data_IF_620109456090
#
_entry.id   IF_620109456090
#
_cell.length_a   1.000
_cell.length_b   1.000
_cell.length_c   1.000
_cell.angle_alpha   90.00
_cell.angle_beta   90.00
_cell.angle_gamma   90.00
#
_symmetry.space_group_name_H-M   'P 1'
#
loop_
_entity.id
_entity.type
_entity.pdbx_description
1 polymer ?
#
# COMPACT_ATOMS: atom_id res chain seq x y z
N UNK A 1 24.50 14.27 2.00
CA UNK A 1 23.56 14.00 1.30
C UNK A 1 22.17 13.66 2.02
N UNK A 2 20.79 14.46 2.50
CA UNK A 2 20.04 13.67 3.14
C UNK A 2 19.28 13.20 2.49
N UNK A 3 19.14 11.79 2.79
CA UNK A 3 18.09 10.83 2.83
C UNK A 3 17.40 10.77 3.97
N UNK A 4 16.49 11.80 4.29
CA UNK A 4 14.91 11.93 5.19
C UNK A 4 14.12 10.84 4.89
N UNK A 5 14.51 9.56 5.30
CA UNK A 5 13.03 8.89 4.94
C UNK A 5 11.84 9.42 6.10
N UNK A 6 11.17 9.54 5.12
CA UNK A 6 10.18 10.42 5.55
C UNK A 6 9.26 9.39 6.40
N UNK A 7 8.80 9.90 7.64
CA UNK A 7 7.74 9.23 8.75
C UNK A 7 6.16 8.64 7.80
N UNK A 8 6.01 7.36 8.05
CA UNK A 8 5.04 7.40 7.26
C UNK A 8 3.75 8.21 7.52
N UNK A 9 3.16 9.11 6.43
CA UNK A 9 2.54 9.83 6.64
C UNK A 9 1.10 9.47 7.64
N UNK A 10 0.70 8.09 7.29
CA UNK A 10 -0.24 7.32 7.10
C UNK A 10 -0.76 6.02 7.61
N UNK A 11 -1.00 5.25 8.07
CA UNK A 11 -0.77 3.21 7.97
C UNK A 11 -2.25 3.26 7.65
N UNK A 12 -3.14 2.61 6.21
CA UNK A 12 -3.97 2.08 5.64
C UNK A 12 -3.95 0.30 5.53
N UNK A 13 -4.82 0.13 6.64
CA UNK A 13 -5.11 -1.38 6.63
C UNK A 13 -6.08 -1.86 5.62
N UNK A 14 -4.94 -3.04 4.86
CA UNK A 14 -6.15 -3.50 3.86
C UNK A 14 -6.16 -4.63 3.84
N UNK A 15 -7.27 -5.21 3.39
CA UNK A 15 -8.10 -6.89 3.24
C UNK A 15 -7.69 -7.68 2.00
N UNK A 16 -7.79 -8.80 1.96
CA UNK A 16 -7.94 -9.59 0.85
C UNK A 16 -8.99 -9.12 -0.35
N UNK A 17 -10.25 -8.13 -0.08
CA UNK A 17 -10.95 -7.40 -0.55
C UNK A 17 -10.01 -6.19 -1.29
N UNK A 18 -9.04 -5.70 -0.30
CA UNK A 18 -8.42 -4.05 -1.19
C UNK A 18 -7.25 -4.74 -2.15
N UNK A 19 -6.75 -6.17 -2.28
CA UNK A 19 -5.56 -6.54 -3.21
C UNK A 19 -6.29 -6.47 -4.56
N UNK A 20 -5.87 -6.55 -5.33
CA UNK A 20 -5.75 -6.84 -6.76
C UNK A 20 -4.65 -7.95 -7.01
N UNK A 21 -5.29 -8.97 -8.02
CA UNK A 21 -4.69 -10.02 -8.66
C UNK A 21 -3.59 -10.62 -7.06
N UNK A 22 -2.10 -11.06 -7.54
CA UNK A 22 -0.96 -11.43 -7.21
C UNK A 22 -1.17 -11.08 -5.66
N UNK A 23 -1.79 -10.09 -5.11
CA UNK A 23 -1.96 -9.12 -3.86
C UNK A 23 -0.88 -7.96 -3.82
N UNK A 24 -1.86 -7.53 -4.70
CA UNK A 24 -0.91 -5.80 -5.27
C UNK A 24 -2.03 -4.78 -4.95
N UNK A 25 -1.56 -3.67 -4.03
CA UNK A 25 -2.79 -2.37 -3.45
C UNK A 25 -2.41 -1.34 -4.41
N UNK A 26 -3.12 -0.53 -4.90
CA UNK A 26 -3.26 1.08 -5.89
C UNK A 26 -2.69 1.96 -4.97
N UNK A 27 -2.28 2.94 -5.12
CA UNK A 27 -2.18 4.40 -4.44
C UNK A 27 -2.09 4.62 -5.68
N UNK A 28 -3.26 6.05 -5.62
CA UNK A 28 -4.16 6.51 -4.79
C UNK A 28 -5.12 5.12 -4.69
N UNK A 29 -5.92 5.10 -3.45
CA UNK A 29 -7.29 4.50 -3.59
C UNK A 29 -8.18 5.23 -3.68
N UNK A 30 -9.49 4.78 -3.72
CA UNK A 30 -10.90 5.44 -3.47
C UNK A 30 -11.40 6.29 -2.46
N UNK A 31 -10.45 5.54 -1.51
CA UNK A 31 -11.13 5.41 0.34
C UNK A 31 -10.08 6.48 0.56
N UNK A 32 -9.28 7.25 -0.24
CA UNK A 32 -8.17 8.46 -0.33
C UNK A 32 -8.36 9.86 -0.48
N UNK A 33 -8.30 10.65 0.05
CA UNK A 33 -8.78 12.15 0.03
C UNK A 33 -7.67 12.50 -1.50
N UNK A 34 -8.26 13.35 -2.65
CA UNK A 34 -7.67 13.48 -3.81
C UNK A 34 -6.64 14.16 -3.86
N UNK A 35 -6.05 14.68 -2.78
CA UNK A 35 -5.04 15.67 -2.98
C UNK A 35 -3.54 15.22 -2.92
N UNK A 36 -3.94 13.41 -3.21
CA UNK A 36 -2.40 12.68 -3.90
C UNK A 36 -2.22 12.95 -5.49
N UNK A 37 -1.52 14.23 -5.82
CA UNK A 37 -1.10 14.69 -7.36
C UNK A 37 0.07 13.99 -7.47
N UNK A 38 0.08 12.73 -7.25
CA UNK A 38 1.12 11.37 -8.13
C UNK A 38 0.44 10.31 -8.87
N UNK A 39 1.23 9.86 -9.79
CA UNK A 39 0.68 8.63 -10.81
C UNK A 39 0.03 7.43 -9.85
N UNK A 40 -0.80 6.91 -10.35
CA UNK A 40 -1.02 5.29 -9.81
C UNK A 40 -0.16 4.64 -9.44
N UNK A 41 -0.05 4.05 -8.69
CA UNK A 41 1.41 2.76 -8.55
C UNK A 41 0.56 1.82 -8.00
N UNK A 42 1.37 0.72 -8.09
CA UNK A 42 0.92 -0.59 -7.87
C UNK A 42 2.13 -1.18 -6.18
N UNK A 43 1.43 -1.25 -4.76
CA UNK A 43 2.34 -1.81 -4.01
C UNK A 43 1.87 -3.12 -3.80
N UNK A 44 3.44 -4.22 -3.76
CA UNK A 44 3.12 -5.73 -3.19
C UNK A 44 2.92 -5.50 -1.64
N UNK A 45 1.76 -6.04 -1.16
CA UNK A 45 2.33 -6.01 0.24
C UNK A 45 1.57 -7.87 0.61
N UNK A 46 1.54 -8.60 -0.80
CA UNK A 46 1.27 -10.02 -0.58
C UNK A 46 2.62 -11.09 0.53
N UNK A 47 3.89 -10.01 -0.14
CA UNK A 47 5.39 -10.79 0.25
C UNK A 47 5.79 -10.59 1.64
N UNK A 48 5.90 -9.65 1.99
CA UNK A 48 5.65 -8.95 3.36
C UNK A 48 4.57 -8.96 3.98
N UNK A 49 3.67 -8.39 3.66
CA UNK A 49 2.55 -8.18 4.39
C UNK A 49 2.09 -6.59 4.65
N UNK A 50 2.72 -6.06 3.84
CA UNK A 50 3.01 -4.68 4.29
C UNK A 50 3.88 -3.73 3.18
N UNK A 51 3.58 -2.73 2.79
CA UNK A 51 4.34 -1.42 1.78
C UNK A 51 3.96 -0.28 1.60
N UNK A 52 4.97 0.30 1.39
CA UNK A 52 4.80 1.80 1.04
C UNK A 52 4.63 2.68 -0.13
N UNK A 53 3.90 3.24 -0.07
CA UNK A 53 4.19 4.12 -1.33
C UNK A 53 5.15 5.02 -1.70
N UNK A 54 6.17 5.49 -2.42
CA UNK A 54 7.03 6.19 -2.26
C UNK A 54 6.84 7.42 -3.15
N UNK A 55 5.71 8.21 -3.16
CA UNK A 55 4.99 9.48 -3.50
C UNK A 55 4.84 9.69 -2.49
N UNK A 56 3.37 9.32 -1.56
CA UNK A 56 2.75 9.83 -0.50
C UNK A 56 2.98 9.47 1.06
N UNK A 57 4.35 8.44 1.17
CA UNK A 57 4.68 7.55 2.20
C UNK A 57 3.43 6.96 2.68
N UNK A 58 2.08 6.97 2.12
CA UNK A 58 1.51 6.27 2.71
C UNK A 58 1.74 4.56 2.87
N UNK A 59 2.00 3.76 4.51
CA UNK A 59 2.06 2.29 4.01
C UNK A 59 0.85 1.85 4.51
N UNK A 60 0.57 0.52 3.61
CA UNK A 60 -0.26 -0.81 3.33
C UNK A 60 0.12 -1.49 4.05
N UNK A 61 -0.92 -2.20 5.31
CA UNK A 61 -0.50 -3.17 5.82
C UNK A 61 -1.68 -4.09 5.72
N UNK A 62 -1.31 -5.20 5.72
CA UNK A 62 -2.52 -6.26 5.34
C UNK A 62 -2.98 -6.64 6.54
N UNK A 63 -4.39 -6.83 7.04
CA UNK A 63 -4.55 -6.94 8.44
C UNK A 63 -4.33 -8.20 8.89
N UNK A 64 -3.95 -8.04 10.33
CA UNK A 64 -4.04 -9.18 10.70
C UNK A 64 -4.93 -10.60 10.49
N UNK A 65 -4.29 -11.73 9.85
CA UNK A 65 -5.21 -13.07 9.99
C UNK A 65 -6.05 -12.86 8.38
N UNK A 66 -5.43 -11.79 7.33
CA UNK A 66 -5.89 -12.03 5.99
C UNK A 66 -4.80 -12.90 4.94
N UNK A 67 -5.12 -13.96 4.47
CA UNK A 67 -4.65 -14.54 3.69
C UNK A 67 -4.22 -13.89 2.50
N UNK A 68 -3.42 -13.81 2.05
CA UNK A 68 -3.73 -12.65 0.73
C UNK A 68 -2.53 -13.89 -0.36
N UNK A 69 -3.17 -14.71 -0.93
CA UNK A 69 -2.93 -15.57 -1.75
C UNK A 69 -1.64 -15.49 -2.79
N UNK A 70 -0.66 -16.03 -2.83
CA UNK A 70 -0.12 -15.23 -4.26
C UNK A 70 -0.18 -16.76 -5.18
N UNK A 71 -1.15 -16.03 -5.74
CA UNK A 71 -1.48 -16.61 -6.85
C UNK A 71 -0.12 -17.18 -7.96
N UNK A 72 -0.55 -18.91 -7.76
CA UNK A 72 0.61 -19.93 -8.90
C UNK A 72 0.98 -19.40 -9.95
#
# INVERSE_FOLDING_TARGET
>A
MSNTASKPKSVVEVTAADVQGPGVVFCPNPKMPLWSNHPRVFIDVAKTGEGMCPYCGTVYKVKEGEHIGHGH
#
